data_IF_748810507737
#
_entry.id   IF_748810507737
#
_cell.length_a   1.000
_cell.length_b   1.000
_cell.length_c   1.000
_cell.angle_alpha   90.00
_cell.angle_beta   90.00
_cell.angle_gamma   90.00
#
_symmetry.space_group_name_H-M   'P 1'
#
loop_
_entity.id
_entity.type
_entity.pdbx_description
1 polymer ?
#
# COMPACT_ATOMS: atom_id res chain seq x y z
N UNK A 1 -4.58 15.03 -2.89
CA UNK A 1 -5.19 13.66 -3.14
C UNK A 1 -4.34 12.95 -3.76
N UNK A 2 -3.40 11.95 -3.28
CA UNK A 2 -2.44 10.91 -3.46
C UNK A 2 -3.86 9.88 -4.73
N UNK A 3 -3.49 10.02 -5.91
CA UNK A 3 -4.14 9.11 -6.62
C UNK A 3 -3.19 8.24 -7.17
N UNK A 4 -3.46 6.73 -6.73
CA UNK A 4 -2.34 6.01 -6.84
C UNK A 4 -3.23 5.03 -8.19
N UNK A 5 -2.55 5.04 -9.15
CA UNK A 5 -2.85 4.39 -10.54
C UNK A 5 -3.17 2.81 -10.53
N UNK A 6 -4.35 2.52 -11.21
CA UNK A 6 -4.07 1.54 -10.88
C UNK A 6 -2.99 0.22 -11.56
N UNK A 7 -2.63 -0.72 -10.62
CA UNK A 7 -1.83 -1.17 -10.62
C UNK A 7 -0.28 -0.69 -10.17
N UNK A 8 -0.03 0.35 -8.90
CA UNK A 8 0.44 0.84 -8.80
C UNK A 8 1.01 -0.09 -7.55
N UNK A 9 2.36 -0.42 -7.41
CA UNK A 9 2.92 -1.22 -5.99
C UNK A 9 3.80 -0.52 -5.28
N UNK A 10 3.82 -1.37 -3.93
CA UNK A 10 4.79 -1.23 -2.93
C UNK A 10 6.24 -1.31 -3.85
N UNK A 11 7.43 0.28 -3.96
CA UNK A 11 8.52 -0.25 -4.23
C UNK A 11 9.52 -1.05 -3.14
N UNK A 12 9.09 -1.88 -1.77
CA UNK A 12 9.92 -2.53 -1.55
C UNK A 12 9.51 -4.03 -1.33
N UNK A 13 8.11 -4.16 -1.80
CA UNK A 13 7.99 -5.97 -2.12
C UNK A 13 7.40 -6.35 -3.45
N UNK A 14 7.14 -5.10 -4.42
CA UNK A 14 6.79 -4.99 -5.50
C UNK A 14 5.28 -5.37 -5.55
N UNK A 15 4.15 -5.72 -4.55
CA UNK A 15 2.77 -6.39 -4.39
C UNK A 15 2.33 -4.97 -4.75
N UNK A 16 1.17 -5.45 -5.42
CA UNK A 16 0.49 -4.08 -5.76
C UNK A 16 -0.59 -3.40 -4.32
N UNK A 17 -0.83 -2.17 -4.29
CA UNK A 17 -1.72 -1.64 -3.42
C UNK A 17 -3.43 -1.79 -3.35
N UNK A 18 -3.98 -2.56 -2.47
CA UNK A 18 -5.34 -2.66 -2.71
C UNK A 18 -5.82 -3.14 -1.28
N UNK A 19 -7.10 -3.94 -1.03
CA UNK A 19 -7.94 -3.71 0.90
C UNK A 19 -7.17 -4.68 1.36
N UNK A 20 -6.17 -5.57 0.60
CA UNK A 20 -5.20 -6.28 1.78
C UNK A 20 -4.00 -5.84 1.85
N UNK A 21 -3.32 -4.55 0.91
CA UNK A 21 -2.17 -4.56 1.17
C UNK A 21 -1.87 -2.63 0.99
N UNK A 22 -2.47 -1.74 1.97
CA UNK A 22 -2.79 -0.31 1.72
C UNK A 22 -1.69 -0.04 1.72
N UNK A 23 -1.99 1.49 0.87
CA UNK A 23 -0.34 2.13 0.98
C UNK A 23 -0.30 2.99 2.85
N UNK A 24 0.50 3.29 3.19
CA UNK A 24 0.70 4.15 4.27
C UNK A 24 1.98 5.05 4.06
N UNK A 25 2.28 6.38 4.61
CA UNK A 25 3.32 6.67 5.00
C UNK A 25 4.11 6.58 6.35
N UNK A 26 5.08 6.76 6.24
CA UNK A 26 6.14 6.94 7.78
C UNK A 26 6.71 8.44 7.66
N UNK A 27 7.16 8.30 8.76
CA UNK A 27 7.27 10.33 9.56
C UNK A 27 8.17 11.04 8.20
N UNK A 28 9.13 10.34 7.22
CA UNK A 28 9.55 11.21 6.22
C UNK A 28 8.55 11.31 5.02
N UNK A 29 7.13 11.14 4.74
CA UNK A 29 6.47 10.63 3.84
C UNK A 29 6.93 9.59 2.61
N UNK A 30 7.52 8.83 3.19
CA UNK A 30 7.69 7.93 1.75
C UNK A 30 6.67 7.19 2.49
N UNK A 31 5.98 6.49 1.00
CA UNK A 31 5.25 5.49 1.11
C UNK A 31 5.29 4.10 0.95
N UNK A 32 4.99 3.16 2.00
CA UNK A 32 5.37 1.78 2.34
C UNK A 32 3.87 1.00 2.13
N UNK A 33 3.52 -0.49 1.66
CA UNK A 33 2.55 -1.00 1.94
C UNK A 33 2.69 -1.65 3.97
N UNK A 34 1.87 -1.36 4.30
CA UNK A 34 1.57 -2.26 6.03
C UNK A 34 2.19 -3.19 6.32
N UNK A 35 2.14 -4.02 5.82
CA UNK A 35 3.31 -5.38 5.78
C UNK A 35 4.91 -4.62 5.69
N UNK A 36 5.37 -4.42 5.35
CA UNK A 36 7.18 -3.29 4.85
C UNK A 36 7.34 -2.68 5.66
N UNK A 37 5.97 -1.96 6.58
CA UNK A 37 6.68 -1.37 7.84
C UNK A 37 6.73 -2.43 8.75
N UNK A 38 5.55 -3.17 9.00
CA UNK A 38 5.61 -3.96 10.26
C UNK A 38 6.66 -5.07 9.85
N UNK A 39 7.08 -5.32 9.06
CA UNK A 39 8.40 -6.18 8.70
C UNK A 39 9.83 -5.25 8.87
N UNK A 40 9.69 -3.99 8.86
CA UNK A 40 11.27 -3.34 8.96
C UNK A 40 11.20 -3.33 10.37
N UNK A 41 10.25 -2.78 11.29
CA UNK A 41 9.99 -2.65 12.70
C UNK A 41 10.58 -3.76 13.56
N UNK A 42 9.82 -4.93 12.53
CA UNK A 42 10.00 -6.23 14.03
C UNK A 42 11.28 -7.25 13.34
N UNK A 43 12.08 -6.54 12.44
CA UNK A 43 13.52 -7.68 11.84
C UNK A 43 14.55 -6.24 12.01
N UNK A 44 14.32 -5.09 12.76
CA UNK A 44 15.27 -4.23 12.69
C UNK A 44 15.95 -5.32 14.34
N UNK A 45 17.30 -4.70 14.86
CA UNK A 45 17.91 -5.85 16.05
C UNK A 45 17.58 -4.08 16.94
N UNK A 46 17.08 -4.73 18.14
CA UNK A 46 16.81 -3.81 19.30
C UNK A 46 17.88 -2.80 19.09
N UNK A 47 18.83 -3.11 19.17
CA UNK A 47 20.35 -2.35 19.23
C UNK A 47 20.49 -1.21 17.77
N UNK A 48 19.17 -1.21 16.92
CA UNK A 48 19.15 -0.11 16.25
C UNK A 48 17.65 0.35 15.96
N UNK A 49 17.85 1.86 15.27
CA UNK A 49 15.86 2.18 15.11
C UNK A 49 15.50 1.75 13.72
N UNK A 50 14.54 1.26 13.58
CA UNK A 50 14.30 1.23 12.20
C UNK A 50 13.91 2.48 11.48
N UNK A 51 14.52 2.33 10.05
CA UNK A 51 14.68 3.29 9.16
C UNK A 51 14.05 3.28 7.89
N UNK A 52 14.08 4.44 7.25
CA UNK A 52 13.17 4.24 6.11
C UNK A 52 14.55 3.65 5.03
N UNK A 53 13.83 2.73 3.93
CA UNK A 53 14.96 2.01 2.97
C UNK A 53 15.68 3.32 2.01
N UNK A 54 14.61 3.93 1.72
CA UNK A 54 15.03 4.79 0.67
C UNK A 54 15.99 6.07 0.93
N UNK A 55 15.19 7.38 2.48
CA UNK A 55 16.26 8.61 2.57
C UNK A 55 16.87 7.92 4.28
N UNK A 56 16.75 6.95 4.88
CA UNK A 56 17.21 6.20 6.31
C UNK A 56 16.58 7.22 7.04
N UNK A 57 15.59 8.00 7.33
CA UNK A 57 14.86 8.31 8.31
C UNK A 57 14.62 7.36 9.58
N UNK A 58 14.69 7.72 10.71
CA UNK A 58 13.86 7.04 11.17
C UNK A 58 12.46 6.89 11.96
N UNK A 59 11.69 5.91 11.77
CA UNK A 59 10.26 6.12 12.21
C UNK A 59 9.81 4.92 12.84
N UNK A 60 8.58 4.76 13.59
CA UNK A 60 8.34 3.65 14.17
C UNK A 60 6.41 3.06 13.89
N UNK A 61 6.43 2.35 14.80
CA UNK A 61 4.80 2.15 14.96
C UNK A 61 3.67 3.06 14.66
N UNK A 62 3.92 3.96 15.87
CA UNK A 62 2.99 5.31 16.18
C UNK A 62 3.16 6.51 15.13
N UNK A 63 4.15 6.60 14.07
CA UNK A 63 4.63 7.34 13.36
C UNK A 63 3.59 7.46 11.78
N UNK A 64 3.19 5.75 11.72
CA UNK A 64 2.84 5.08 10.63
C UNK A 64 1.58 5.83 10.31
N UNK A 65 0.91 6.39 8.68
CA UNK A 65 -0.40 6.60 8.93
C UNK A 65 -0.90 6.35 7.55
N UNK A 66 -2.20 5.41 7.62
CA UNK A 66 -2.93 5.14 6.41
C UNK A 66 -3.07 6.67 5.16
N UNK A 67 -2.47 5.46 4.20
CA UNK A 67 -2.64 6.87 3.01
C UNK A 67 -4.34 6.46 2.14
N UNK A 68 -5.28 7.02 2.64
CA UNK A 68 -6.79 7.74 2.06
C UNK A 68 -6.56 7.36 0.41
N UNK A 69 -6.87 6.12 -0.39
CA UNK A 69 -7.13 5.61 -1.66
C UNK A 69 -8.28 5.78 -1.90
N UNK A 70 -8.66 6.78 -2.95
CA UNK A 70 -10.30 6.16 -3.75
C UNK A 70 -9.98 5.63 -4.77
N UNK A 71 -10.56 3.96 -3.81
CA UNK A 71 -10.38 2.91 -5.05
C UNK A 71 -11.77 3.04 -5.80
N UNK A 72 -11.66 3.26 -7.22
CA UNK A 72 -12.70 3.68 -7.84
C UNK A 72 -13.59 1.83 -8.10
N UNK A 73 -15.06 2.04 -7.55
CA UNK A 73 -15.31 0.83 -7.74
C UNK A 73 -15.23 -0.16 -9.02
N UNK A 74 -15.72 -1.34 -8.39
CA UNK A 74 -15.03 -2.43 -9.79
C UNK A 74 -15.98 -2.01 -10.90
N UNK A 75 -15.42 -2.09 -12.25
CA UNK A 75 -16.92 -2.15 -13.32
C UNK A 75 -17.56 -2.94 -13.35
N UNK A 76 -18.97 -2.83 -13.81
CA UNK A 76 -19.88 -3.58 -13.70
C UNK A 76 -19.70 -4.66 -14.42
N UNK A 77 -19.91 -6.20 -13.61
CA UNK A 77 -19.86 -7.27 -14.46
C UNK A 77 -21.05 -7.37 -15.51
N UNK A 78 -20.41 -7.33 -16.81
CA UNK A 78 -21.57 -7.20 -18.03
C UNK A 78 -22.10 -8.90 -17.74
N UNK A 79 -23.31 -9.44 -17.09
CA UNK A 79 -23.46 -10.47 -17.60
C UNK A 79 -24.12 -10.34 -18.49
N UNK A 80 -23.49 -10.62 -20.24
CA UNK A 80 -24.48 -10.97 -21.27
C UNK A 80 -25.08 -12.34 -21.19
N UNK A 81 -26.49 -11.79 -21.12
CA UNK A 81 -27.67 -12.90 -21.24
C UNK A 81 -27.80 -12.38 -22.86
N UNK A 82 -27.30 -13.36 -23.63
CA UNK A 82 -28.00 -14.13 -24.66
C UNK A 82 -29.49 -14.41 -25.04
N UNK A 83 -29.95 -13.22 -24.86
CA UNK A 83 -31.57 -13.65 -25.78
C UNK A 83 -31.73 -13.67 -27.18
N UNK A 84 -31.89 -15.26 -27.27
CA UNK A 84 -31.79 -15.78 -29.01
C UNK A 84 -32.80 -14.87 -30.07
N UNK A 85 -32.82 -14.96 -30.87
CA UNK A 85 -34.19 -14.50 -31.77
C UNK A 85 -34.75 -15.60 -32.96
N UNK A 86 -35.82 -15.50 -33.52
CA UNK A 86 -37.21 -15.33 -33.32
C UNK A 86 -37.55 -16.92 -33.87
#
# INVERSE_FOLDING_TARGET
MLALEPGSLCDVCAVEYGPRNLPHSIACGHVLCHPCCTTIIEKTPRTRTPACPFCRDPFSAATIRLVRIDVPPPPPSSSTTSSAPP
#
